data_IF_916382991043
#
_entry.id   IF_916382991043
#
_cell.length_a   1.000
_cell.length_b   1.000
_cell.length_c   1.000
_cell.angle_alpha   90.00
_cell.angle_beta   90.00
_cell.angle_gamma   90.00
#
_symmetry.space_group_name_H-M   'P 1'
#
loop_
_entity.id
_entity.type
_entity.pdbx_description
1 polymer ?
#
# COMPACT_ATOMS: atom_id res chain seq x y z
N UNK A 1 -39.83 22.72 -18.42
CA UNK A 1 -38.56 22.07 -19.56
C UNK A 1 -37.21 22.27 -18.93
N UNK A 2 -36.62 21.33 -18.40
CA UNK A 2 -34.99 21.64 -18.60
C UNK A 2 -34.88 22.07 -19.92
N UNK A 3 -34.06 22.93 -20.08
CA UNK A 3 -32.75 23.48 -21.32
C UNK A 3 -32.39 22.37 -21.42
N UNK A 4 -32.36 22.15 -23.16
CA UNK A 4 -31.13 21.22 -23.31
C UNK A 4 -29.67 21.19 -23.31
N UNK A 5 -29.13 22.60 -23.11
CA UNK A 5 -27.78 22.99 -22.38
C UNK A 5 -27.67 22.88 -21.18
N UNK A 6 -28.85 22.84 -20.38
CA UNK A 6 -28.63 22.57 -18.82
C UNK A 6 -28.92 21.09 -18.62
N UNK A 7 -29.21 19.96 -19.35
CA UNK A 7 -29.12 18.53 -19.69
C UNK A 7 -27.20 18.59 -19.87
N UNK A 8 -27.01 18.96 -21.13
CA UNK A 8 -25.53 18.92 -21.21
C UNK A 8 -24.43 18.99 -20.50
N UNK A 9 -24.83 20.24 -20.13
CA UNK A 9 -23.96 21.11 -18.78
C UNK A 9 -23.95 19.73 -17.69
N UNK A 10 -24.89 19.68 -17.05
CA UNK A 10 -24.96 18.32 -15.84
C UNK A 10 -24.27 16.98 -16.02
N UNK A 11 -24.49 17.14 -17.34
CA UNK A 11 -23.83 15.60 -17.64
C UNK A 11 -22.59 15.13 -17.96
N UNK A 12 -21.82 16.41 -18.42
CA UNK A 12 -20.51 16.87 -18.64
C UNK A 12 -19.65 16.98 -16.92
N UNK A 13 -20.92 17.61 -16.29
CA UNK A 13 -19.92 17.58 -14.80
C UNK A 13 -19.88 16.11 -13.80
N UNK A 14 -21.78 15.27 -14.01
CA UNK A 14 -21.63 14.25 -13.74
C UNK A 14 -20.17 12.94 -14.14
N UNK A 15 -19.61 13.22 -14.92
CA UNK A 15 -19.33 12.21 -15.75
C UNK A 15 -17.19 12.84 -15.35
N UNK A 16 -17.27 14.10 -15.07
CA UNK A 16 -15.92 15.00 -14.08
C UNK A 16 -15.83 14.31 -13.41
N UNK A 17 -17.09 14.51 -12.20
CA UNK A 17 -17.23 14.20 -10.72
C UNK A 17 -16.96 12.48 -10.55
N UNK A 18 -17.26 11.62 -11.22
CA UNK A 18 -17.10 10.18 -11.55
C UNK A 18 -15.45 9.84 -11.52
N UNK A 19 -15.50 10.57 -12.70
CA UNK A 19 -13.46 10.49 -13.00
C UNK A 19 -13.02 10.77 -12.19
N UNK A 20 -13.02 12.30 -11.24
CA UNK A 20 -11.84 12.60 -10.37
C UNK A 20 -12.52 11.92 -9.14
N UNK A 21 -13.76 11.04 -9.08
CA UNK A 21 -13.75 9.91 -7.58
C UNK A 21 -13.19 9.22 -7.58
N UNK A 22 -12.50 8.39 -9.27
CA UNK A 22 -12.17 7.29 -9.26
C UNK A 22 -10.55 7.33 -9.10
N UNK A 23 -9.76 8.24 -9.68
CA UNK A 23 -8.75 9.02 -9.64
C UNK A 23 -8.56 9.28 -8.08
N UNK A 24 -9.27 9.77 -7.37
CA UNK A 24 -8.81 9.92 -5.81
C UNK A 24 -8.82 8.54 -4.73
N UNK A 25 -9.53 7.58 -5.90
CA UNK A 25 -9.67 6.68 -5.02
C UNK A 25 -8.81 5.35 -5.22
N UNK A 26 -8.05 5.56 -6.69
CA UNK A 26 -6.98 5.15 -6.99
C UNK A 26 -5.31 5.84 -6.08
N UNK A 27 -5.86 6.74 -5.89
CA UNK A 27 -4.62 8.00 -5.39
C UNK A 27 -4.60 7.59 -3.81
N UNK A 28 -6.00 7.27 -3.01
CA UNK A 28 -6.08 6.75 -1.54
C UNK A 28 -6.22 5.30 -1.59
N UNK A 29 -5.85 4.37 -2.38
CA UNK A 29 -5.55 2.92 -2.31
C UNK A 29 -4.55 3.02 -1.05
N UNK A 30 -4.06 2.47 -0.27
CA UNK A 30 -3.00 2.28 1.19
C UNK A 30 -2.22 1.40 0.09
N UNK A 31 -0.78 1.69 -0.27
CA UNK A 31 -0.09 0.75 -1.23
C UNK A 31 0.31 -0.09 -0.27
N UNK A 32 -0.74 -1.18 -0.60
CA UNK A 32 -0.79 -2.39 0.19
C UNK A 32 0.77 -3.48 -0.85
N UNK A 33 2.23 -3.19 0.45
CA UNK A 33 3.12 -4.52 -0.52
C UNK A 33 3.11 -5.90 0.40
N UNK A 34 2.70 -7.12 -0.07
CA UNK A 34 2.71 -8.31 0.36
C UNK A 34 1.15 -8.61 0.86
N UNK A 35 0.33 -7.89 0.92
CA UNK A 35 -0.74 -8.20 1.55
C UNK A 35 -0.99 -6.70 2.46
N UNK A 36 0.13 -6.37 2.67
CA UNK A 36 0.46 -5.22 3.99
C UNK A 36 0.25 -3.84 3.94
N UNK A 37 -0.58 -3.01 4.37
CA UNK A 37 -0.89 -1.76 4.71
C UNK A 37 0.63 -1.13 5.20
N UNK A 38 0.55 0.26 3.60
CA UNK A 38 1.65 0.87 3.90
C UNK A 38 2.07 1.53 5.67
N UNK A 39 2.69 2.04 6.01
CA UNK A 39 2.73 2.38 7.01
C UNK A 39 2.90 1.40 8.48
N UNK A 40 2.43 -0.19 8.60
CA UNK A 40 2.35 -0.92 9.11
C UNK A 40 3.75 -1.92 9.56
N UNK A 41 4.77 -2.37 10.66
CA UNK A 41 5.18 -3.16 10.85
C UNK A 41 5.13 -4.41 10.49
N UNK A 42 4.36 -5.06 9.48
CA UNK A 42 4.36 -5.72 8.81
C UNK A 42 4.94 -5.67 7.35
N UNK A 43 3.95 -4.31 6.89
CA UNK A 43 4.75 -3.41 5.62
C UNK A 43 6.09 -3.63 5.63
N UNK A 44 6.39 -2.45 6.92
CA UNK A 44 8.01 -2.50 6.78
C UNK A 44 9.21 -3.66 6.99
N UNK A 45 8.86 -4.77 7.76
CA UNK A 45 9.65 -6.02 7.20
C UNK A 45 9.37 -6.81 6.03
N UNK A 46 8.25 -6.52 5.08
CA UNK A 46 7.69 -6.86 3.93
C UNK A 46 8.50 -6.47 2.85
N UNK A 47 9.13 -4.97 3.08
CA UNK A 47 9.82 -4.19 2.28
C UNK A 47 11.25 -4.62 2.67
N UNK A 48 11.85 -4.71 3.94
CA UNK A 48 12.94 -5.04 4.24
C UNK A 48 14.16 -6.43 3.81
N UNK A 49 12.90 -7.16 3.32
CA UNK A 49 13.61 -8.48 2.97
C UNK A 49 13.56 -8.55 1.41
N UNK A 50 12.95 -7.69 0.78
CA UNK A 50 13.00 -7.41 -0.37
C UNK A 50 13.92 -6.57 -1.03
N UNK A 51 14.45 -5.34 -0.19
CA UNK A 51 15.14 -4.51 -0.43
C UNK A 51 16.76 -4.74 -0.11
N UNK A 52 16.82 -5.60 1.07
CA UNK A 52 17.73 -5.92 1.60
C UNK A 52 18.31 -7.67 0.16
N UNK A 53 17.20 -8.24 -0.24
CA UNK A 53 17.31 -8.95 -1.05
C UNK A 53 17.65 -10.45 -0.55
N UNK A 54 17.32 -10.56 0.89
CA UNK A 54 17.13 -11.57 1.84
C UNK A 54 17.12 -12.94 0.79
N UNK A 55 18.37 -14.04 1.69
CA UNK A 55 18.21 -15.24 1.26
C UNK A 55 16.94 -16.24 1.40
N UNK A 56 16.79 -16.22 2.85
CA UNK A 56 16.19 -16.65 3.24
C UNK A 56 15.34 -16.16 4.99
N UNK A 57 14.17 -16.56 5.32
CA UNK A 57 13.23 -16.01 6.41
C UNK A 57 13.94 -15.98 7.67
N UNK A 58 15.12 -16.63 8.00
CA UNK A 58 16.03 -16.61 9.29
C UNK A 58 16.90 -15.44 8.89
N UNK A 59 17.02 -14.94 8.38
CA UNK A 59 17.87 -13.60 8.21
C UNK A 59 16.90 -12.66 8.60
N UNK A 60 15.61 -12.48 8.90
CA UNK A 60 14.52 -11.38 9.43
C UNK A 60 14.82 -10.81 10.47
N UNK A 61 15.67 -11.01 11.32
CA UNK A 61 15.79 -11.40 12.82
C UNK A 61 17.79 -10.65 12.95
N UNK A 62 18.41 -11.01 11.86
CA UNK A 62 19.82 -10.94 11.80
C UNK A 62 20.41 -9.82 12.56
N UNK A 63 19.42 -8.37 12.50
CA UNK A 63 20.15 -6.98 12.86
C UNK A 63 18.60 -7.04 14.12
N UNK A 64 18.15 -7.71 15.03
CA UNK A 64 17.49 -7.41 16.14
C UNK A 64 17.82 -6.65 17.04
N UNK A 65 19.36 -6.52 17.31
CA UNK A 65 20.13 -6.01 18.48
C UNK A 65 20.51 -4.60 17.79
N UNK A 66 20.25 -4.38 16.26
CA UNK A 66 20.35 -2.68 15.82
C UNK A 66 19.39 -1.98 16.93
N UNK A 67 19.85 -0.85 17.46
CA UNK A 67 19.26 -0.18 18.04
C UNK A 67 18.04 1.04 16.98
N UNK A 68 18.84 1.09 16.28
CA UNK A 68 18.65 2.38 15.14
C UNK A 68 17.04 0.96 14.44
N UNK A 69 16.88 0.33 14.54
CA UNK A 69 16.00 -1.05 13.96
C UNK A 69 14.86 -1.20 15.06
N UNK A 70 13.53 -0.84 14.60
CA UNK A 70 12.71 -1.12 15.56
C UNK A 70 12.11 -2.88 14.98
N UNK A 71 12.89 -3.85 15.17
CA UNK A 71 12.51 -5.19 15.16
C UNK A 71 11.57 -5.46 16.20
N UNK A 72 10.08 -5.87 15.77
CA UNK A 72 9.15 -6.45 16.58
C UNK A 72 8.81 -8.05 16.17
N UNK A 73 7.50 -8.14 16.76
CA UNK A 73 6.80 -9.96 15.95
C UNK A 73 6.41 -9.76 14.77
N UNK A 74 5.39 -8.40 14.65
CA UNK A 74 5.24 -7.77 13.55
C UNK A 74 5.84 -7.41 12.25
N UNK A 75 7.12 -6.92 12.40
CA UNK A 75 8.21 -6.89 11.57
C UNK A 75 8.42 -8.15 10.96
N UNK A 76 9.05 -8.84 11.81
CA UNK A 76 9.11 -10.59 11.71
C UNK A 76 8.33 -11.16 10.86
N UNK A 77 7.31 -11.15 11.13
CA UNK A 77 5.76 -11.44 10.48
C UNK A 77 6.10 -11.49 8.78
N UNK A 78 5.93 -9.89 8.69
CA UNK A 78 6.22 -9.30 7.57
C UNK A 78 7.23 -9.74 6.41
N UNK A 79 8.34 -9.77 6.97
CA UNK A 79 9.62 -10.25 6.70
C UNK A 79 9.47 -11.34 6.28
N UNK A 80 9.12 -12.50 7.06
CA UNK A 80 9.03 -13.65 6.47
C UNK A 80 8.12 -14.24 5.15
N UNK A 81 6.84 -13.22 5.40
CA UNK A 81 5.77 -13.47 4.21
C UNK A 81 6.47 -13.11 2.97
N UNK A 82 7.16 -12.61 3.23
CA UNK A 82 8.44 -12.29 1.65
C UNK A 82 8.65 -13.28 0.78
N UNK A 83 8.76 -15.25 1.96
CA UNK A 83 9.04 -15.90 1.35
C UNK A 83 8.23 -16.83 1.40
N UNK A 84 6.83 -16.51 2.15
CA UNK A 84 5.99 -17.99 1.45
C UNK A 84 5.44 -17.63 -0.30
N UNK A 85 5.20 -18.53 -0.61
CA UNK A 85 4.93 -18.36 -2.00
C UNK A 85 3.37 -18.57 -2.44
#
# INVERSE_FOLDING_TARGET
MISKQFRIVNAILAVIGIAAFIFFQYQMRPDTLGGFKEGTEEYYGYQYARDNNLKSADQCDDEKDDPEMNINDAFIKGCRSSFEK
#
